data_IF_320700552514
#
_entry.id   IF_320700552514
#
_cell.length_a   1.000
_cell.length_b   1.000
_cell.length_c   1.000
_cell.angle_alpha   90.00
_cell.angle_beta   90.00
_cell.angle_gamma   90.00
#
_symmetry.space_group_name_H-M   'P 1'
#
loop_
_entity.id
_entity.type
_entity.pdbx_description
1 polymer ?
#
# COMPACT_ATOMS: atom_id res chain seq x y z
N UNK A 1 -13.61 -9.16 -28.55
CA UNK A 1 -12.47 -8.72 -27.78
C UNK A 1 -11.70 -9.52 -27.13
N UNK A 2 -10.52 -9.86 -27.37
CA UNK A 2 -10.18 -11.14 -26.90
C UNK A 2 -9.25 -10.35 -25.23
N UNK A 3 -9.89 -11.26 -24.36
CA UNK A 3 -9.24 -11.04 -23.03
C UNK A 3 -8.44 -12.34 -22.76
N UNK A 4 -7.87 -12.83 -23.79
CA UNK A 4 -6.92 -13.95 -23.23
C UNK A 4 -5.37 -13.58 -23.47
N UNK A 5 -5.15 -12.04 -24.24
CA UNK A 5 -3.83 -11.31 -24.16
C UNK A 5 -3.27 -10.53 -23.28
N UNK A 6 -4.41 -10.50 -22.58
CA UNK A 6 -3.71 -8.93 -21.68
C UNK A 6 -2.56 -10.18 -20.31
N UNK A 7 -2.39 -10.90 -19.73
CA UNK A 7 -2.34 -11.51 -18.97
C UNK A 7 -1.12 -12.79 -19.11
N UNK A 8 -0.58 -12.71 -20.18
CA UNK A 8 0.25 -13.80 -21.00
C UNK A 8 1.43 -13.48 -20.36
N UNK A 9 2.01 -11.93 -20.34
CA UNK A 9 3.36 -11.50 -19.63
C UNK A 9 3.18 -10.53 -18.60
N UNK A 10 1.90 -10.65 -17.53
CA UNK A 10 1.76 -10.26 -16.68
C UNK A 10 2.70 -10.61 -15.07
N UNK A 11 3.30 -9.70 -14.30
CA UNK A 11 3.71 -10.09 -12.97
C UNK A 11 2.68 -10.10 -12.15
N UNK A 12 2.91 -10.46 -10.70
CA UNK A 12 1.36 -10.73 -9.83
C UNK A 12 2.20 -10.41 -8.26
N UNK A 13 1.43 -9.50 -7.28
CA UNK A 13 1.41 -9.44 -6.58
C UNK A 13 0.22 -10.09 -5.74
N UNK A 14 0.07 -11.14 -4.99
CA UNK A 14 -1.00 -11.64 -4.46
C UNK A 14 -1.02 -11.60 -3.06
N UNK A 15 -1.70 -10.69 -2.34
CA UNK A 15 -2.13 -10.72 -1.10
C UNK A 15 -3.25 -11.40 -0.58
N UNK A 16 -3.02 -11.86 1.15
CA UNK A 16 -3.88 -12.73 1.60
C UNK A 16 -3.77 -12.14 2.79
N UNK A 17 -4.52 -11.62 3.75
CA UNK A 17 -4.75 -11.00 4.83
C UNK A 17 -6.37 -10.73 5.48
N UNK A 18 -6.30 -11.05 7.40
CA UNK A 18 -7.63 -11.43 7.86
C UNK A 18 -8.49 -10.52 7.86
N UNK A 19 -9.27 -10.65 7.08
CA UNK A 19 -11.23 -9.77 7.50
C UNK A 19 -10.65 -8.53 8.37
N UNK A 20 -11.06 -7.71 7.74
CA UNK A 20 -10.63 -6.25 8.14
C UNK A 20 -11.74 -5.05 7.50
N UNK A 21 -11.86 -4.45 8.36
CA UNK A 21 -12.89 -3.28 7.75
C UNK A 21 -12.30 -1.62 7.92
N UNK A 22 -12.13 -0.93 7.27
CA UNK A 22 -12.11 0.64 7.33
C UNK A 22 -10.48 1.08 6.84
N UNK A 23 -10.20 2.04 6.34
CA UNK A 23 -9.27 2.38 5.89
C UNK A 23 -8.05 2.62 6.46
N UNK A 24 -7.87 2.66 8.10
CA UNK A 24 -6.19 2.26 8.97
C UNK A 24 -6.59 1.04 8.87
N UNK A 25 -7.02 0.23 8.51
CA UNK A 25 -6.54 -1.62 8.51
C UNK A 25 -5.68 -1.59 7.01
N UNK A 26 -6.56 -1.20 5.78
CA UNK A 26 -5.89 -1.32 4.87
C UNK A 26 -6.36 -0.55 3.98
N UNK A 27 -5.48 -0.08 3.04
CA UNK A 27 -5.99 1.16 1.73
C UNK A 27 -5.52 0.95 0.51
N UNK A 28 -6.04 1.21 -0.34
CA UNK A 28 -5.16 0.34 -2.03
C UNK A 28 -5.81 1.53 -2.64
N UNK A 29 -4.70 1.35 -3.90
CA UNK A 29 -5.18 2.83 -5.02
C UNK A 29 -4.34 2.17 -6.32
N UNK A 30 -5.07 1.47 -7.38
CA UNK A 30 -4.45 0.66 -8.67
C UNK A 30 -4.78 1.58 -9.39
N UNK A 31 -4.41 3.00 -10.49
CA UNK A 31 -5.39 3.36 -11.86
C UNK A 31 -5.27 2.54 -12.53
N UNK A 32 -6.65 2.49 -13.58
CA UNK A 32 -6.82 1.54 -14.69
C UNK A 32 -7.05 0.03 -14.73
N UNK A 33 -7.88 -0.32 -13.43
CA UNK A 33 -8.19 -1.57 -12.30
C UNK A 33 -6.78 -2.13 -12.93
N UNK A 34 -6.11 -2.16 -12.61
CA UNK A 34 -4.24 -3.04 -12.51
C UNK A 34 -4.60 -3.58 -11.32
N UNK A 35 -5.82 -3.93 -10.77
CA UNK A 35 -5.68 -4.74 -9.17
C UNK A 35 -7.58 -5.51 -9.23
N UNK A 36 -7.41 -6.70 -8.51
CA UNK A 36 -8.86 -7.18 -8.08
C UNK A 36 -8.79 -7.41 -7.03
N UNK A 37 -10.32 -7.53 -6.11
CA UNK A 37 -10.08 -7.58 -4.86
C UNK A 37 -11.07 -8.50 -4.80
N UNK A 38 -11.10 -9.36 -3.25
CA UNK A 38 -12.30 -10.26 -3.07
C UNK A 38 -12.27 -9.94 -1.51
N UNK A 39 -13.18 -9.03 -0.61
CA UNK A 39 -13.13 -8.66 0.68
C UNK A 39 -13.95 -9.25 1.84
N UNK A 40 -13.64 -9.97 2.76
CA UNK A 40 -14.22 -11.01 4.03
C UNK A 40 -14.54 -12.23 3.20
N UNK A 41 -14.19 -12.67 2.18
CA UNK A 41 -14.78 -13.72 1.29
C UNK A 41 -13.75 -14.80 2.47
N UNK A 42 -14.83 -16.08 3.02
CA UNK A 42 -14.50 -17.02 3.74
C UNK A 42 -13.34 -16.05 5.24
N UNK A 43 -13.54 -15.56 5.47
CA UNK A 43 -12.68 -14.94 7.23
C UNK A 43 -11.43 -14.58 6.34
N UNK A 44 -11.24 -13.74 5.18
CA UNK A 44 -9.98 -13.24 4.60
C UNK A 44 -10.59 -11.78 3.51
N UNK A 45 -9.34 -11.12 3.46
CA UNK A 45 -9.42 -10.28 2.05
C UNK A 45 -8.16 -10.67 1.12
N UNK A 46 -8.55 -11.13 0.27
CA UNK A 46 -7.28 -11.21 -1.00
C UNK A 46 -7.39 -10.19 -2.19
N UNK A 47 -6.30 -9.88 -2.42
CA UNK A 47 -6.14 -8.67 -3.53
C UNK A 47 -4.63 -9.29 -4.46
N UNK A 48 -5.37 -9.07 -5.56
CA UNK A 48 -4.19 -9.21 -6.22
C UNK A 48 -4.23 -8.23 -7.47
N UNK A 49 -2.58 -7.45 -7.53
CA UNK A 49 -2.41 -6.77 -8.36
C UNK A 49 -1.25 -7.42 -9.39
N UNK A 50 -1.72 -6.89 -10.57
CA UNK A 50 -0.87 -6.92 -11.78
C UNK A 50 -0.20 -5.99 -12.82
N UNK A 51 1.26 -6.02 -13.19
CA UNK A 51 1.95 -5.34 -14.24
C UNK A 51 2.14 -5.96 -15.13
N UNK A 52 1.90 -5.18 -16.27
CA UNK A 52 2.08 -5.70 -17.99
C UNK A 52 3.16 -5.58 -18.18
N UNK A 53 4.06 -4.44 -17.82
CA UNK A 53 5.28 -3.79 -18.02
C UNK A 53 6.40 -3.75 -17.21
N UNK A 54 6.22 -4.67 -16.06
CA UNK A 54 7.04 -5.19 -15.08
C UNK A 54 8.26 -5.47 -15.95
N UNK A 55 7.75 -7.06 -16.84
CA UNK A 55 8.52 -7.83 -17.22
C UNK A 55 8.88 -6.90 -18.88
N UNK A 56 9.09 -6.35 -19.13
CA UNK A 56 9.26 -5.60 -20.58
C UNK A 56 10.50 -4.22 -19.67
N UNK A 57 10.21 -3.93 -18.91
CA UNK A 57 11.16 -3.20 -18.22
C UNK A 57 12.36 -2.66 -18.37
N UNK A 58 13.37 -2.07 -18.71
CA UNK A 58 14.88 -2.65 -18.22
C UNK A 58 15.13 -2.11 -16.97
N UNK A 59 16.95 -3.15 -17.27
CA UNK A 59 16.99 -3.28 -15.08
C UNK A 59 17.19 -2.10 -14.60
N UNK A 60 17.83 -0.59 -15.34
CA UNK A 60 17.44 0.52 -14.68
C UNK A 60 16.47 1.46 -14.72
N UNK A 61 15.55 1.15 -15.45
CA UNK A 61 13.93 1.46 -14.87
C UNK A 61 13.41 1.11 -13.49
N UNK A 62 13.58 -0.55 -13.54
CA UNK A 62 13.20 -0.99 -12.32
C UNK A 62 13.89 -0.87 -11.06
N UNK A 63 15.18 -0.44 -10.97
CA UNK A 63 15.97 -0.12 -10.02
C UNK A 63 15.82 1.15 -9.86
N UNK A 64 15.90 2.40 -10.89
CA UNK A 64 15.06 3.61 -10.27
C UNK A 64 13.56 3.66 -9.60
N UNK A 65 12.93 2.44 -9.93
CA UNK A 65 11.59 2.40 -9.12
C UNK A 65 11.67 2.08 -8.07
N UNK A 66 12.73 0.70 -7.86
CA UNK A 66 12.80 0.26 -6.36
C UNK A 66 13.43 1.34 -5.38
N UNK A 67 14.49 2.06 -5.85
CA UNK A 67 15.31 3.12 -5.34
C UNK A 67 13.74 4.13 -4.89
N UNK A 68 13.18 4.62 -5.39
CA UNK A 68 12.49 5.57 -5.28
C UNK A 68 11.25 5.21 -3.76
N UNK A 69 11.10 4.09 -4.54
CA UNK A 69 9.92 3.18 -3.38
C UNK A 69 10.52 2.76 -1.78
N UNK A 70 12.28 2.76 -2.01
CA UNK A 70 12.61 2.72 -0.88
C UNK A 70 13.17 3.96 -0.17
N UNK A 71 13.71 5.05 -1.12
CA UNK A 71 13.94 6.33 -0.72
C UNK A 71 12.26 6.87 0.27
N UNK A 72 11.06 6.39 0.16
CA UNK A 72 10.11 6.70 0.01
C UNK A 72 9.58 5.77 1.54
N UNK A 73 9.98 4.80 1.65
CA UNK A 73 9.55 3.67 2.85
C UNK A 73 10.88 3.84 3.85
N UNK A 74 11.35 4.80 3.71
CA UNK A 74 12.67 5.78 4.91
C UNK A 74 12.29 6.71 5.89
N UNK A 75 10.76 7.27 4.89
CA UNK A 75 10.32 8.24 5.14
C UNK A 75 9.47 8.26 6.84
N UNK A 76 9.13 7.27 7.23
CA UNK A 76 7.91 6.72 7.85
C UNK A 76 6.81 7.09 7.61
N UNK A 77 5.47 6.78 8.11
CA UNK A 77 3.92 7.03 7.38
C UNK A 77 3.18 8.08 8.60
N UNK A 78 2.91 9.20 7.91
CA UNK A 78 2.25 10.26 8.50
C UNK A 78 1.17 9.50 9.33
N UNK A 79 0.74 10.30 10.23
CA UNK A 79 -0.25 9.93 11.22
C UNK A 79 -1.82 10.69 10.89
N UNK A 80 -2.66 10.06 9.84
CA UNK A 80 -3.91 9.93 9.56
C UNK A 80 -4.88 9.65 10.56
N UNK A 81 -6.02 10.89 10.94
CA UNK A 81 -6.87 10.25 11.93
C UNK A 81 -8.14 10.55 11.26
N UNK A 82 -9.37 10.08 10.97
CA UNK A 82 -10.54 10.46 11.48
C UNK A 82 -11.03 10.61 12.61
N UNK A 83 -11.91 11.56 13.23
CA UNK A 83 -12.25 12.15 13.98
C UNK A 83 -14.08 11.76 14.24
N UNK A 84 -14.00 10.93 14.28
CA UNK A 84 -15.55 9.97 14.72
C UNK A 84 -15.64 10.96 16.21
N UNK A 85 -16.94 11.07 16.38
CA UNK A 85 -17.03 12.31 17.63
C UNK A 85 -17.65 11.01 18.48
N UNK A 86 -18.25 9.81 18.40
CA UNK A 86 -18.61 8.35 18.72
C UNK A 86 -18.03 7.77 19.18
N UNK A 87 -16.52 7.35 18.22
CA UNK A 87 -15.91 6.21 18.50
C UNK A 87 -14.43 6.35 18.66
N UNK A 88 -13.94 7.71 18.89
CA UNK A 88 -12.99 8.70 19.34
C UNK A 88 -11.79 8.46 17.98
N UNK A 89 -10.90 9.03 17.87
CA UNK A 89 -9.82 8.73 16.43
C UNK A 89 -10.03 7.50 16.04
N UNK A 90 -9.97 7.29 14.64
CA UNK A 90 -9.28 6.30 14.19
C UNK A 90 -8.56 6.76 12.79
N UNK A 91 -7.28 5.76 12.93
CA UNK A 91 -6.64 5.84 11.51
C UNK A 91 -7.50 5.70 10.42
N UNK A 92 -7.31 6.26 9.36
CA UNK A 92 -8.02 7.16 8.46
C UNK A 92 -6.88 6.88 7.20
N UNK A 93 -6.42 5.73 6.23
CA UNK A 93 -5.68 6.01 4.81
C UNK A 93 -6.35 6.29 3.36
N UNK A 94 -7.79 6.39 3.82
CA UNK A 94 -8.55 6.85 2.07
C UNK A 94 -7.85 7.81 1.65
N UNK A 95 -7.84 7.59 0.41
CA UNK A 95 -7.17 8.28 -0.66
C UNK A 95 -5.67 8.39 -0.55
N UNK A 96 -4.67 8.34 0.87
CA UNK A 96 -3.38 8.08 0.70
C UNK A 96 -2.55 7.56 -0.16
N UNK A 97 -2.87 6.27 -0.31
CA UNK A 97 -2.20 5.51 -1.43
C UNK A 97 -2.46 5.81 -2.59
N UNK A 98 -2.84 6.64 -3.05
CA UNK A 98 -3.24 7.45 -4.76
C UNK A 98 -2.26 8.44 -4.47
N UNK A 99 -2.00 9.60 -3.45
CA UNK A 99 -1.73 10.73 -3.16
C UNK A 99 0.16 9.97 -3.07
N UNK A 100 0.90 9.02 -2.56
CA UNK A 100 2.03 8.23 -2.87
C UNK A 100 1.78 8.11 -4.19
N UNK A 101 1.23 7.57 -4.91
CA UNK A 101 0.92 7.28 -6.36
C UNK A 101 1.58 8.56 -7.05
N UNK A 102 0.71 9.69 -7.26
CA UNK A 102 0.98 11.11 -7.74
C UNK A 102 2.03 11.94 -7.63
N UNK A 103 2.57 11.94 -6.57
CA UNK A 103 3.85 12.76 -5.77
C UNK A 103 4.77 12.08 -5.51
N UNK A 104 4.96 11.00 -4.77
CA UNK A 104 6.03 10.49 -4.64
C UNK A 104 6.97 9.31 -5.44
N UNK A 105 6.22 8.67 -6.29
CA UNK A 105 6.40 7.34 -6.99
C UNK A 105 6.13 7.84 -8.68
N UNK A 106 7.24 7.73 -9.66
CA UNK A 106 7.06 7.67 -10.99
C UNK A 106 7.18 6.24 -11.62
N UNK A 107 6.03 6.02 -12.04
CA UNK A 107 5.91 4.90 -13.22
C UNK A 107 4.96 3.97 -11.78
N UNK A 108 4.54 4.15 -11.03
CA UNK A 108 3.74 3.45 -10.59
C UNK A 108 2.21 3.26 -10.36
N UNK A 109 1.51 1.97 -10.42
CA UNK A 109 0.87 1.36 -11.26
C UNK A 109 -0.06 0.76 -9.59
N UNK A 110 0.76 0.64 -8.70
CA UNK A 110 -0.34 0.46 -7.74
C UNK A 110 0.57 1.15 -6.15
N UNK A 111 -0.06 1.46 -5.43
CA UNK A 111 -0.30 1.70 -3.80
C UNK A 111 -1.00 0.61 -2.84
N UNK A 112 -0.88 -0.08 -1.63
CA UNK A 112 -1.14 -0.76 -0.86
C UNK A 112 -0.51 -0.52 0.30
N UNK A 113 -1.19 -0.44 0.96
CA UNK A 113 -1.25 -0.25 2.27
C UNK A 113 -1.99 -1.31 3.11
N UNK A 114 -1.63 -2.25 3.96
CA UNK A 114 -1.77 -3.15 5.41
C UNK A 114 -1.03 -2.93 6.22
N UNK A 115 -2.05 -2.83 8.11
CA UNK A 115 -1.51 -2.78 8.87
C UNK A 115 -1.03 -4.58 9.28
N UNK A 116 0.59 -4.31 9.71
CA UNK A 116 1.06 -5.35 10.14
C UNK A 116 0.25 -6.70 10.83
N UNK A 117 -0.46 -5.90 12.31
CA UNK A 117 -1.29 -7.13 12.56
C UNK A 117 -2.67 -7.63 11.77
N UNK A 118 -2.91 -7.56 10.68
CA UNK A 118 -3.70 -8.00 9.42
C UNK A 118 -3.56 -9.40 9.08
N UNK A 119 -2.08 -9.88 9.57
CA UNK A 119 -1.63 -11.53 9.18
C UNK A 119 -1.49 -11.35 7.57
N UNK A 120 -0.88 -10.33 7.49
CA UNK A 120 -0.63 -10.15 5.58
C UNK A 120 0.56 -11.85 5.39
N UNK A 121 -0.49 -12.13 4.40
CA UNK A 121 1.21 -13.39 3.26
C UNK A 121 0.87 -12.61 2.05
N UNK A 122 1.91 -12.18 1.58
CA UNK A 122 2.01 -11.84 0.59
C UNK A 122 3.17 -12.85 -0.50
N UNK A 123 2.29 -12.79 -1.79
CA UNK A 123 3.30 -14.03 -2.45
C UNK A 123 3.29 -13.07 -4.07
N UNK A 124 3.95 -13.66 -4.57
CA UNK A 124 4.29 -13.14 -6.18
C UNK A 124 4.51 -14.34 -7.63
N UNK A 125 4.57 -14.04 -8.31
CA UNK A 125 3.98 -14.96 -9.37
C UNK A 125 4.53 -14.31 -10.83
N UNK A 126 5.08 -15.62 -11.69
CA UNK A 126 5.57 -14.56 -13.40
C UNK A 126 6.20 -13.22 -13.21
N UNK A 127 7.32 -13.52 -12.43
CA UNK A 127 8.40 -12.26 -12.54
C UNK A 127 9.80 -12.54 -12.82
N UNK A 128 9.98 -11.87 -14.24
CA UNK A 128 11.92 -11.65 -13.72
C UNK A 128 12.83 -12.07 -13.42
N UNK A 129 12.22 -10.79 -11.95
CA UNK A 129 12.77 -10.77 -10.42
C UNK A 129 12.14 -10.75 -9.65
N UNK A 130 12.53 -10.80 -8.04
CA UNK A 130 11.93 -11.46 -7.17
C UNK A 130 10.60 -10.55 -6.99
N UNK A 131 10.46 -9.89 -7.24
CA UNK A 131 8.83 -9.26 -7.31
C UNK A 131 8.32 -8.10 -8.49
N UNK A 132 7.24 -7.90 -8.60
CA UNK A 132 6.99 -6.85 -9.30
C UNK A 132 6.57 -5.22 -9.36
N UNK A 133 7.89 -4.80 -8.35
CA UNK A 133 8.14 -3.53 -7.99
C UNK A 133 9.20 -4.07 -6.30
N UNK A 134 8.68 -2.85 -5.60
CA UNK A 134 8.98 -3.07 -3.84
C UNK A 134 7.72 -3.28 -2.71
N UNK A 135 8.51 -3.86 -1.96
CA UNK A 135 7.70 -3.87 -0.65
C UNK A 135 8.50 -3.55 0.92
N UNK A 136 7.46 -2.84 1.72
CA UNK A 136 8.69 -2.21 2.89
C UNK A 136 7.68 -1.96 3.75
N UNK A 137 8.14 -2.26 5.25
CA UNK A 137 7.50 -2.10 6.76
C UNK A 137 7.64 -0.85 6.88
N UNK A 138 6.92 0.23 7.05
CA UNK A 138 6.66 1.67 7.23
C UNK A 138 6.01 1.63 8.92
N UNK A 139 6.81 2.21 9.65
CA UNK A 139 6.36 2.83 11.42
C UNK A 139 5.49 3.81 11.21
N UNK A 140 4.53 4.32 11.67
CA UNK A 140 3.76 5.11 11.69
C UNK A 140 5.14 6.31 12.68
N UNK A 141 5.00 7.34 11.54
CA UNK A 141 6.20 8.45 12.38
C UNK A 141 5.56 8.95 13.60
N UNK A 142 6.14 9.82 14.69
CA UNK A 142 6.29 10.70 15.62
C UNK A 142 5.47 11.78 15.15
N UNK A 143 4.26 12.44 15.20
CA UNK A 143 3.73 13.94 14.69
C UNK A 143 4.61 14.84 14.96
N UNK A 144 5.12 15.21 13.23
CA UNK A 144 6.11 16.47 13.33
C UNK A 144 5.33 17.93 14.17
N UNK A 145 5.66 18.33 14.76
CA UNK A 145 5.17 19.82 15.49
C UNK A 145 4.21 20.69 14.59
N UNK A 146 5.27 20.63 13.31
CA UNK A 146 4.84 21.57 12.16
C UNK A 146 3.32 21.53 11.45
N UNK A 147 2.89 19.78 12.19
CA UNK A 147 0.94 20.14 11.03
C UNK A 147 0.11 19.96 12.75
N UNK A 148 -0.11 21.37 12.37
CA UNK A 148 -1.24 22.07 13.15
C UNK A 148 -2.97 21.32 13.21
N UNK A 149 -3.32 20.27 12.10
CA UNK A 149 -3.46 19.27 12.58
C UNK A 149 -4.18 18.35 13.54
N UNK A 150 -2.67 18.22 14.37
CA UNK A 150 -2.61 17.34 15.64
C UNK A 150 -2.73 17.87 16.88
N UNK A 151 -2.34 18.85 17.02
CA UNK A 151 -2.25 19.71 18.20
C UNK A 151 -3.34 19.22 19.31
N UNK A 152 -4.33 19.08 19.35
CA UNK A 152 -5.68 18.72 19.66
C UNK A 152 -5.56 17.83 21.34
N UNK A 153 -4.55 16.58 21.23
CA UNK A 153 -4.51 16.16 22.60
C UNK A 153 -3.58 14.53 23.10
N UNK A 154 -2.58 15.21 23.29
CA UNK A 154 -1.40 14.18 23.53
C UNK A 154 -1.74 13.08 24.24
N UNK A 155 -2.64 12.39 24.76
CA UNK A 155 -2.85 11.58 25.00
C UNK A 155 -3.49 10.08 24.03
N UNK A 156 -4.08 10.90 22.54
CA UNK A 156 -4.19 10.57 21.60
C UNK A 156 -3.32 9.56 20.76
N UNK A 157 -2.43 9.87 20.54
CA UNK A 157 -0.71 9.39 19.96
C UNK A 157 -0.21 7.61 20.88
N UNK A 158 -0.40 8.00 21.92
CA UNK A 158 -0.10 6.84 22.29
C UNK A 158 -1.01 5.34 22.32
N UNK A 159 -2.21 5.61 21.56
CA UNK A 159 -2.99 4.55 20.94
C UNK A 159 -2.36 4.01 20.27
N UNK A 160 -2.00 4.75 19.16
CA UNK A 160 -1.30 4.09 17.48
C UNK A 160 0.42 4.11 17.47
N UNK A 161 1.06 4.35 18.42
CA UNK A 161 2.21 4.33 19.06
C UNK A 161 2.66 3.44 18.59
N UNK A 162 3.76 2.81 17.63
CA UNK A 162 4.52 1.82 17.21
C UNK A 162 3.94 0.62 16.29
N UNK A 163 2.17 1.47 15.55
CA UNK A 163 1.81 0.45 14.88
C UNK A 163 3.04 0.74 13.10
N UNK A 164 2.78 -0.44 12.37
CA UNK A 164 3.28 -0.27 11.51
C UNK A 164 2.37 -1.16 10.08
N UNK A 165 2.86 -0.89 9.01
CA UNK A 165 2.13 -0.86 8.04
C UNK A 165 3.01 -1.87 6.72
N UNK A 166 2.45 -2.83 6.13
CA UNK A 166 3.27 -3.31 4.77
C UNK A 166 2.67 -2.19 4.00
N UNK A 167 3.61 -1.59 3.18
CA UNK A 167 3.59 -0.81 2.06
C UNK A 167 4.07 -1.68 0.92
N UNK A 168 3.27 -1.86 -0.48
CA UNK A 168 3.72 -2.57 -1.31
C UNK A 168 3.37 -1.41 -3.03
N UNK A 169 4.18 -1.36 -3.32
CA UNK A 169 4.22 -0.59 -4.51
C UNK A 169 4.40 -1.29 -5.55
N UNK A 170 3.96 -1.51 -6.72
CA UNK A 170 3.33 -1.98 -8.43
C UNK A 170 3.97 -1.15 -9.39
N UNK A 171 4.77 -1.53 -10.18
CA UNK A 171 5.42 -0.72 -11.00
C UNK A 171 4.10 -0.65 -12.03
N UNK A 172 3.96 0.69 -12.88
CA UNK A 172 3.25 0.03 -14.07
C UNK A 172 3.63 -0.44 -15.21
#
# INVERSE_FOLDING_TARGET
MNAGLKYKNSSYYIMVYNDCTGYGRHSFYAPNGAGKHSFRRGGCNVYVYWSSDWNKASQAARDRFTQQARTFGNKGLPVKCDESFWSGPDLNYSGYPKHVLDNELTNAGFVGMIRDDQGLTLRVSACVTPTPGYHTEMTLGIPNSNNPNVFGLPGRYEKFRGTKYMMIFGYY
#
